data_IF_737706501086
#
_entry.id   IF_737706501086
#
_cell.length_a   1.000
_cell.length_b   1.000
_cell.length_c   1.000
_cell.angle_alpha   90.00
_cell.angle_beta   90.00
_cell.angle_gamma   90.00
#
_symmetry.space_group_name_H-M   'P 1'
#
loop_
_entity.id
_entity.type
_entity.pdbx_description
1 polymer ?
#
# COMPACT_ATOMS: atom_id res chain seq x y z
N UNK A 1 0.78 12.06 -8.87
CA UNK A 1 0.14 12.23 -7.37
C UNK A 1 -0.52 10.24 -7.84
N UNK A 2 -0.05 9.89 -6.41
CA UNK A 2 -0.96 8.22 -6.56
C UNK A 2 -2.39 8.72 -6.67
N UNK A 3 -2.91 7.67 -7.26
CA UNK A 3 -4.47 7.27 -7.64
C UNK A 3 -5.15 6.26 -7.36
N UNK A 4 -4.44 5.07 -7.52
CA UNK A 4 -4.72 4.13 -6.67
C UNK A 4 -3.78 2.97 -6.51
N UNK A 5 -4.24 2.38 -5.95
CA UNK A 5 -2.69 1.31 -4.92
C UNK A 5 -2.77 -0.21 -5.04
N UNK A 6 -2.63 -0.97 -6.17
CA UNK A 6 -3.22 -2.16 -6.28
C UNK A 6 -1.53 -3.34 -5.58
N UNK A 7 -2.16 -4.73 -4.87
CA UNK A 7 -1.02 -5.42 -4.38
C UNK A 7 -1.54 -6.68 -4.66
N UNK A 8 -0.77 -7.76 -5.08
CA UNK A 8 -1.13 -8.86 -5.27
C UNK A 8 0.01 -9.76 -4.28
N UNK A 9 -0.47 -10.70 -3.58
CA UNK A 9 0.39 -11.94 -3.06
C UNK A 9 1.97 -11.19 -2.12
N UNK A 10 1.53 -9.54 -1.44
CA UNK A 10 2.74 -9.00 -1.01
C UNK A 10 2.59 -8.88 0.59
N UNK A 11 3.28 -9.59 1.12
CA UNK A 11 3.33 -9.89 2.76
C UNK A 11 1.99 -10.23 2.88
N UNK A 12 1.46 -10.12 4.04
CA UNK A 12 0.50 -10.40 4.41
C UNK A 12 -1.16 -9.99 3.53
N UNK A 13 -0.80 -9.35 2.28
CA UNK A 13 -2.02 -8.50 1.37
C UNK A 13 -1.90 -10.04 0.10
N UNK A 14 -3.18 -10.78 0.54
CA UNK A 14 -3.65 -11.85 -0.76
C UNK A 14 -4.00 -10.81 -2.19
N UNK A 15 -4.57 -9.96 -2.02
CA UNK A 15 -4.62 -9.11 -2.68
C UNK A 15 -5.94 -7.94 -2.53
N UNK A 16 -5.33 -6.57 -2.78
CA UNK A 16 -5.98 -5.30 -2.50
C UNK A 16 -5.96 -4.23 -3.71
N UNK A 17 -7.05 -3.79 -4.36
CA UNK A 17 -7.03 -2.70 -4.99
C UNK A 17 -8.45 -1.60 -4.34
N UNK A 18 -7.08 -0.04 -4.02
CA UNK A 18 -7.96 0.72 -3.14
C UNK A 18 -7.90 1.78 -4.35
N UNK A 19 -8.90 2.25 -4.51
CA UNK A 19 -8.51 3.81 -5.18
C UNK A 19 -8.05 4.65 -3.74
N UNK A 20 -6.97 5.67 -4.35
CA UNK A 20 -7.18 6.66 -3.13
C UNK A 20 -7.68 8.09 -3.09
N UNK A 21 -8.21 8.83 -2.68
CA UNK A 21 -8.76 10.22 -2.51
C UNK A 21 -7.89 11.15 -1.72
N UNK A 22 -7.82 12.62 -1.84
CA UNK A 22 -6.78 13.47 -1.66
C UNK A 22 -7.10 13.33 0.05
N UNK A 23 -8.04 12.80 0.89
CA UNK A 23 -7.90 12.50 2.17
C UNK A 23 -8.79 11.15 2.61
N UNK A 24 -7.90 10.18 3.33
CA UNK A 24 -8.15 8.65 3.45
C UNK A 24 -8.09 8.32 4.90
N UNK A 25 -8.50 7.63 5.80
CA UNK A 25 -8.37 6.86 6.96
C UNK A 25 -7.97 5.56 6.78
N UNK A 26 -7.04 4.94 7.35
CA UNK A 26 -6.38 4.03 7.44
C UNK A 26 -7.10 3.16 8.96
N UNK A 27 -7.84 2.38 9.03
CA UNK A 27 -8.61 2.12 10.23
C UNK A 27 -8.28 0.53 10.21
N UNK A 28 -8.66 -0.10 11.24
CA UNK A 28 -8.11 -1.49 11.68
C UNK A 28 -7.83 -1.98 12.44
N UNK A 29 -8.45 -3.53 13.17
CA UNK A 29 -6.67 -4.22 14.22
C UNK A 29 -5.92 -4.22 14.21
N UNK A 30 -4.64 -4.46 14.51
CA UNK A 30 -2.97 -4.56 14.99
C UNK A 30 -2.68 -5.63 14.06
N UNK A 31 -1.66 -5.91 13.31
CA UNK A 31 -1.49 -6.54 12.68
C UNK A 31 -2.32 -7.12 11.05
N UNK A 32 -3.28 -6.41 10.87
CA UNK A 32 -4.08 -6.12 9.81
C UNK A 32 -3.91 -6.25 8.17
N UNK A 33 -2.43 -5.38 8.54
CA UNK A 33 -1.64 -5.07 6.86
C UNK A 33 -1.89 -3.13 6.57
N UNK A 34 -2.34 -2.81 7.70
CA UNK A 34 -2.05 -1.18 7.18
C UNK A 34 -0.76 -0.61 7.25
N UNK A 35 0.37 -1.03 8.07
CA UNK A 35 1.18 -0.71 7.50
C UNK A 35 1.97 -1.47 6.49
N UNK A 36 1.63 -3.11 5.80
CA UNK A 36 1.86 -3.81 4.61
C UNK A 36 1.04 -2.59 3.43
N UNK A 37 0.59 -1.89 3.63
CA UNK A 37 -0.47 -1.43 3.07
C UNK A 37 0.32 0.09 2.11
N UNK A 38 0.91 0.71 3.70
CA UNK A 38 1.61 1.85 3.21
C UNK A 38 3.29 1.54 2.39
N UNK A 39 3.83 0.24 2.91
CA UNK A 39 4.79 -0.10 2.72
C UNK A 39 5.02 -0.24 1.27
N UNK A 40 3.75 -0.85 0.52
CA UNK A 40 3.60 -0.74 -1.31
C UNK A 40 4.65 0.49 -1.90
N UNK A 41 4.03 1.55 -1.01
CA UNK A 41 4.51 2.62 -2.05
C UNK A 41 5.95 2.49 -1.60
N UNK A 42 6.18 2.56 -0.40
CA UNK A 42 7.92 2.97 0.30
C UNK A 42 8.73 1.69 -1.26
N UNK A 43 8.25 0.38 -1.06
CA UNK A 43 8.33 -0.35 -1.69
C UNK A 43 8.82 -0.05 -3.84
N UNK A 44 7.64 0.76 -4.10
CA UNK A 44 8.24 0.89 -5.43
C UNK A 44 9.18 2.46 -5.39
N UNK A 45 8.59 2.88 -4.12
CA UNK A 45 10.05 4.24 -4.20
C UNK A 45 11.40 3.67 -4.05
N UNK A 46 11.58 3.12 -3.14
CA UNK A 46 12.99 2.27 -3.56
C UNK A 46 13.49 2.17 -5.12
N UNK A 47 12.98 1.15 -5.58
CA UNK A 47 12.85 0.72 -7.13
C UNK A 47 13.07 1.96 -7.80
N UNK A 48 12.77 2.72 -7.70
CA UNK A 48 12.52 4.02 -8.70
C UNK A 48 14.00 4.10 -8.48
N UNK A 49 14.42 4.45 -7.37
CA UNK A 49 15.38 5.96 -6.80
C UNK A 49 16.56 4.86 -7.14
N UNK A 50 16.54 3.59 -6.88
CA UNK A 50 17.71 2.55 -6.61
C UNK A 50 18.07 2.15 -7.78
N UNK A 51 17.14 2.40 -9.00
CA UNK A 51 17.20 1.76 -10.42
C UNK A 51 18.07 2.55 -11.24
#
# INVERSE_FOLDING_TARGET
>A
MITRIQAKNYRCLRYIDQKLEPFQLLVGANATGKTTFLDVVNFLSELISSG
#
